data_IF_394997118423
#
_entry.id   IF_394997118423
#
_cell.length_a   1.000
_cell.length_b   1.000
_cell.length_c   1.000
_cell.angle_alpha   90.00
_cell.angle_beta   90.00
_cell.angle_gamma   90.00
#
_symmetry.space_group_name_H-M   'P 1'
#
loop_
_entity.id
_entity.type
_entity.pdbx_description
1 polymer ?
#
# COMPACT_ATOMS: atom_id res chain seq x y z
N UNK A 1 -42.68 5.05 -34.81
CA UNK A 1 -41.46 4.86 -34.68
C UNK A 1 -40.40 5.68 -34.26
N UNK A 2 -41.11 7.49 -34.29
CA UNK A 2 -40.27 8.76 -34.28
C UNK A 2 -40.10 8.89 -32.16
N UNK A 3 -41.10 8.51 -31.59
CA UNK A 3 -40.99 8.58 -29.98
C UNK A 3 -40.00 7.19 -29.55
N UNK A 4 -39.92 6.33 -30.13
CA UNK A 4 -39.38 5.13 -29.39
C UNK A 4 -37.79 5.49 -30.04
N UNK A 5 -37.14 6.09 -30.79
CA UNK A 5 -36.49 5.96 -31.41
C UNK A 5 -35.44 6.94 -30.13
N UNK A 6 -36.72 8.65 -29.96
CA UNK A 6 -36.17 9.54 -29.27
C UNK A 6 -35.44 9.41 -27.68
N UNK A 7 -36.47 8.26 -27.22
CA UNK A 7 -36.68 7.47 -26.21
C UNK A 7 -35.24 6.51 -25.81
N UNK A 8 -34.92 5.85 -26.78
CA UNK A 8 -33.81 5.00 -27.13
C UNK A 8 -32.60 5.74 -26.65
N UNK A 9 -32.50 7.14 -27.69
CA UNK A 9 -31.55 8.27 -27.70
C UNK A 9 -31.24 8.69 -26.41
N UNK A 10 -32.52 9.18 -25.38
CA UNK A 10 -32.47 9.71 -24.46
C UNK A 10 -31.85 8.62 -23.04
N UNK A 11 -32.04 7.28 -22.58
CA UNK A 11 -31.65 6.43 -22.66
C UNK A 11 -30.20 5.94 -22.30
N UNK A 12 -29.36 6.33 -24.03
CA UNK A 12 -27.92 6.43 -24.09
C UNK A 12 -27.35 7.41 -23.32
N UNK A 13 -27.90 8.41 -23.76
CA UNK A 13 -27.17 9.58 -23.20
C UNK A 13 -27.15 9.50 -21.94
N UNK A 14 -27.88 8.93 -20.88
CA UNK A 14 -28.18 9.08 -19.70
C UNK A 14 -27.19 7.90 -19.19
N UNK A 15 -26.96 6.76 -19.98
CA UNK A 15 -26.19 5.63 -19.70
C UNK A 15 -24.91 6.12 -19.48
N UNK A 16 -24.45 7.12 -21.07
CA UNK A 16 -23.16 7.57 -20.82
C UNK A 16 -23.09 8.87 -19.78
N UNK A 17 -23.66 9.28 -19.37
CA UNK A 17 -23.17 10.37 -18.67
C UNK A 17 -23.11 9.20 -17.16
N UNK A 18 -23.73 8.33 -16.85
CA UNK A 18 -23.34 7.70 -15.41
C UNK A 18 -21.87 6.81 -15.83
N UNK A 19 -21.84 6.33 -17.28
CA UNK A 19 -20.50 5.61 -16.88
C UNK A 19 -19.32 6.39 -16.90
N UNK A 20 -19.79 7.89 -17.57
CA UNK A 20 -18.06 9.27 -17.40
C UNK A 20 -18.58 9.39 -15.93
N UNK A 21 -19.52 9.12 -14.89
CA UNK A 21 -19.57 9.47 -13.57
C UNK A 21 -18.69 9.05 -12.59
N UNK A 22 -18.86 7.51 -13.23
CA UNK A 22 -18.56 5.94 -12.53
C UNK A 22 -17.01 6.43 -12.74
N UNK A 23 -16.52 6.43 -14.05
CA UNK A 23 -15.20 6.41 -14.05
C UNK A 23 -14.65 7.45 -13.59
N UNK A 24 -14.62 9.13 -13.74
CA UNK A 24 -14.49 9.55 -12.91
C UNK A 24 -14.42 9.98 -11.27
N UNK A 25 -15.50 9.37 -10.35
CA UNK A 25 -15.11 8.88 -9.33
C UNK A 25 -14.65 7.86 -9.35
N UNK A 26 -13.97 6.51 -10.04
CA UNK A 26 -13.30 5.67 -9.92
C UNK A 26 -11.73 6.23 -10.16
N UNK A 27 -11.63 7.22 -10.98
CA UNK A 27 -9.98 7.73 -10.88
C UNK A 27 -9.95 8.41 -9.94
N UNK A 28 -10.53 9.35 -9.39
CA UNK A 28 -10.81 10.09 -8.54
C UNK A 28 -10.27 9.30 -6.55
N UNK A 29 -11.29 8.17 -6.55
CA UNK A 29 -10.46 6.75 -5.72
C UNK A 29 -9.24 6.49 -5.89
N UNK A 30 -8.60 6.09 -6.96
CA UNK A 30 -7.64 6.23 -7.63
C UNK A 30 -6.19 7.32 -7.42
N UNK A 31 -6.65 8.34 -7.31
CA UNK A 31 -5.64 8.95 -6.88
C UNK A 31 -5.61 9.78 -5.39
N UNK A 32 -6.79 9.87 -4.41
CA UNK A 32 -6.93 10.03 -3.30
C UNK A 32 -5.84 8.90 -2.64
N UNK A 33 -6.04 7.48 -2.82
CA UNK A 33 -5.38 6.07 -3.04
C UNK A 33 -3.89 6.43 -2.72
N UNK A 34 -3.28 7.08 -3.73
CA UNK A 34 -1.93 7.10 -4.31
C UNK A 34 -1.48 7.90 -3.26
N UNK A 35 -2.07 9.72 -3.01
CA UNK A 35 -1.65 10.32 -1.92
C UNK A 35 -1.91 9.70 -0.40
N UNK A 36 -2.53 9.18 -0.44
CA UNK A 36 -2.69 8.40 1.30
C UNK A 36 -1.90 7.57 1.58
N UNK A 37 -1.20 6.61 0.24
CA UNK A 37 -0.46 6.18 0.45
C UNK A 37 0.99 6.75 0.30
N UNK A 38 0.78 7.62 -0.49
CA UNK A 38 2.36 8.29 -0.12
C UNK A 38 2.74 8.96 1.32
N UNK A 39 1.19 9.62 1.10
CA UNK A 39 1.62 10.10 2.96
C UNK A 39 1.91 9.07 4.06
N UNK A 40 1.38 7.79 4.10
CA UNK A 40 1.44 6.80 5.34
C UNK A 40 3.13 6.08 4.61
N UNK A 41 3.37 6.62 3.94
CA UNK A 41 4.97 5.81 3.54
C UNK A 41 6.13 7.00 4.21
N UNK A 42 5.90 7.69 4.14
CA UNK A 42 6.56 9.45 4.18
C UNK A 42 6.47 9.34 5.77
N UNK A 43 5.35 8.93 6.70
CA UNK A 43 4.90 8.82 7.86
C UNK A 43 5.74 7.59 8.68
N UNK A 44 5.35 6.35 8.06
CA UNK A 44 6.50 5.21 8.19
C UNK A 44 7.74 5.53 8.27
N UNK A 45 8.11 6.22 7.70
CA UNK A 45 9.80 6.91 7.82
C UNK A 45 10.23 7.97 8.48
N UNK A 46 9.04 8.72 8.75
CA UNK A 46 9.60 9.51 9.78
C UNK A 46 8.83 8.95 11.62
N UNK A 47 8.35 7.48 11.37
CA UNK A 47 8.18 7.28 12.84
C UNK A 47 9.07 6.10 13.49
N UNK A 48 9.63 5.08 11.77
CA UNK A 48 10.35 4.39 12.72
C UNK A 48 11.84 4.16 12.59
N UNK A 49 12.75 4.86 14.05
CA UNK A 49 13.71 4.03 14.22
C UNK A 49 13.98 2.93 14.54
N UNK A 50 12.62 1.91 14.79
CA UNK A 50 13.28 0.65 14.64
C UNK A 50 13.36 0.18 13.64
N UNK A 51 13.12 0.05 12.66
CA UNK A 51 13.37 -0.47 11.27
C UNK A 51 15.22 -0.45 11.17
N UNK A 52 16.03 1.05 11.62
CA UNK A 52 17.18 0.90 11.85
C UNK A 52 17.87 0.11 13.16
N UNK A 53 16.72 -0.41 14.15
CA UNK A 53 16.32 -0.83 15.53
C UNK A 53 16.70 -2.15 14.96
N UNK A 54 16.48 -3.02 13.85
CA UNK A 54 16.81 -4.02 13.32
C UNK A 54 18.23 -4.34 12.93
N UNK A 55 19.16 -3.43 12.53
CA UNK A 55 20.37 -3.44 12.47
C UNK A 55 21.32 -3.67 13.54
N UNK A 56 20.70 -3.46 14.54
CA UNK A 56 21.26 -3.93 15.95
C UNK A 56 20.78 -5.56 16.64
N UNK A 57 19.96 -5.98 15.96
CA UNK A 57 19.88 -7.08 16.78
C UNK A 57 20.83 -8.44 15.50
N UNK A 58 21.11 -9.02 16.45
CA UNK A 58 22.87 -10.31 16.35
C UNK A 58 23.99 -9.32 16.08
N UNK A 59 25.31 -9.86 17.04
CA UNK A 59 26.00 -9.16 17.21
C UNK A 59 27.11 -9.87 15.93
N UNK A 60 26.84 -9.45 14.78
CA UNK A 60 27.86 -9.94 13.58
C UNK A 60 28.55 -8.39 13.04
N UNK A 61 29.60 -8.61 12.51
CA UNK A 61 30.50 -7.26 12.16
C UNK A 61 29.77 -6.97 10.88
N UNK A 62 28.56 -7.32 10.85
CA UNK A 62 28.14 -7.54 8.87
C UNK A 62 26.83 -6.31 8.87
N UNK A 63 27.09 -5.52 7.58
CA UNK A 63 26.20 -4.81 6.98
C UNK A 63 24.65 -5.57 6.60
N UNK A 64 23.55 -5.12 7.67
CA UNK A 64 22.34 -5.76 7.28
C UNK A 64 21.57 -4.18 6.60
N UNK A 65 21.35 -4.73 5.46
CA UNK A 65 20.52 -3.97 5.18
C UNK A 65 18.73 -4.59 5.07
N UNK A 66 17.83 -3.58 4.87
CA UNK A 66 16.20 -3.47 4.95
C UNK A 66 15.61 -3.16 4.16
N UNK A 67 14.94 -4.29 3.43
CA UNK A 67 14.17 -3.60 2.17
C UNK A 67 12.59 -3.82 2.87
N UNK A 68 12.27 -2.69 2.53
CA UNK A 68 10.51 -2.88 2.60
C UNK A 68 10.02 -2.54 1.44
N UNK A 69 8.61 -3.48 0.86
CA UNK A 69 7.46 -3.44 0.23
C UNK A 69 6.41 -2.87 0.57
N UNK A 70 5.67 -1.95 0.13
CA UNK A 70 4.16 -1.52 -0.04
C UNK A 70 3.16 -2.24 -0.55
N UNK A 71 1.95 -3.21 -0.21
CA UNK A 71 1.31 -3.48 -0.75
C UNK A 71 0.10 -2.33 -0.91
N UNK A 72 -0.31 -1.80 -1.70
CA UNK A 72 -1.96 -1.04 -0.96
C UNK A 72 -3.18 -2.22 -0.93
N UNK A 73 -4.10 -2.12 -0.34
CA UNK A 73 -4.88 -3.13 -0.06
C UNK A 73 -6.15 -2.55 -1.52
N UNK A 74 -5.69 -3.65 -2.49
CA UNK A 74 -6.58 -3.31 -3.27
C UNK A 74 -7.95 -3.88 -3.58
N UNK A 75 -9.11 -3.13 -3.04
CA UNK A 75 -10.34 -3.75 -3.48
C UNK A 75 -10.79 -2.71 -4.14
N UNK A 76 -12.15 -2.96 -4.88
CA UNK A 76 -12.68 -1.97 -5.77
C UNK A 76 -13.47 -1.03 -5.56
N UNK A 77 -14.06 -0.77 -3.77
CA UNK A 77 -14.51 0.15 -3.50
C UNK A 77 -13.86 0.71 -2.28
N UNK A 78 -13.73 2.67 -2.74
CA UNK A 78 -13.35 3.43 -1.52
C UNK A 78 -12.90 3.33 -0.07
N UNK A 79 -13.25 2.46 0.62
CA UNK A 79 -13.41 1.87 1.95
C UNK A 79 -11.50 1.54 2.69
N UNK A 80 -11.08 1.22 1.83
CA UNK A 80 -9.68 0.83 1.37
C UNK A 80 -8.96 2.12 1.54
N UNK A 81 -8.98 3.33 1.28
CA UNK A 81 -8.27 4.64 0.73
C UNK A 81 -7.53 4.55 2.70
N UNK A 82 -5.74 4.83 2.10
CA UNK A 82 -4.49 4.78 3.56
C UNK A 82 -4.87 3.47 3.93
N UNK A 83 -5.05 2.25 3.35
CA UNK A 83 -5.02 0.67 3.99
C UNK A 83 -3.81 0.25 2.79
N UNK A 84 -2.93 -1.10 3.77
CA UNK A 84 -2.34 -1.51 3.14
C UNK A 84 -0.98 -2.55 3.92
N UNK A 85 -0.70 -3.28 3.14
CA UNK A 85 0.24 -3.99 4.16
C UNK A 85 1.64 -3.28 3.77
N UNK A 86 2.89 -3.58 4.59
CA UNK A 86 4.18 -3.58 4.72
C UNK A 86 4.67 -4.83 5.23
N UNK A 87 6.12 -5.23 4.36
CA UNK A 87 6.82 -6.47 4.08
C UNK A 87 8.03 -5.87 4.49
N UNK A 88 8.44 -6.31 5.47
CA UNK A 88 10.10 -5.91 6.05
C UNK A 88 10.43 -7.06 5.39
N UNK A 89 11.87 -6.90 4.69
CA UNK A 89 13.15 -8.28 3.97
C UNK A 89 14.45 -7.87 4.47
N UNK A 90 15.10 -8.61 5.21
CA UNK A 90 16.23 -8.63 5.97
C UNK A 90 17.36 -9.11 5.00
N UNK A 91 18.24 -7.93 4.80
CA UNK A 91 19.38 -8.61 3.95
C UNK A 91 20.62 -8.60 4.57
N UNK A 92 21.63 -9.60 4.75
CA UNK A 92 22.58 -9.92 5.25
C UNK A 92 23.77 -10.23 4.29
N UNK A 93 24.83 -9.37 4.45
CA UNK A 93 25.94 -9.62 3.37
C UNK A 93 27.03 -9.90 4.69
N UNK A 94 27.99 -10.80 3.57
CA UNK A 94 29.39 -11.37 4.04
C UNK A 94 30.32 -10.17 4.05
N UNK A 95 31.27 -9.82 4.39
CA UNK A 95 32.47 -9.20 4.77
C UNK A 95 32.98 -8.45 3.59
N UNK A 96 32.52 -9.38 2.49
CA UNK A 96 33.37 -9.09 1.28
C UNK A 96 31.97 -8.00 0.34
N UNK A 97 31.19 -8.29 1.43
CA UNK A 97 29.55 -6.93 0.66
C UNK A 97 28.94 -8.17 -0.67
N UNK A 98 29.23 -9.11 -0.50
CA UNK A 98 28.14 -10.34 -1.03
C UNK A 98 26.80 -10.70 -0.21
N UNK A 99 25.36 -10.84 -1.13
CA UNK A 99 24.25 -10.99 -0.35
C UNK A 99 24.35 -12.35 -0.41
N UNK A 100 24.00 -13.03 1.21
CA UNK A 100 24.12 -14.24 1.75
C UNK A 100 22.73 -14.54 2.00
N UNK A 101 21.99 -14.27 2.96
CA UNK A 101 20.85 -14.31 3.34
C UNK A 101 19.97 -13.35 2.84
N UNK A 102 18.27 -13.12 2.19
CA UNK A 102 17.51 -12.75 2.47
C UNK A 102 16.40 -12.90 3.19
N UNK A 103 15.96 -12.44 4.17
CA UNK A 103 14.75 -12.93 4.71
C UNK A 103 13.56 -13.24 3.86
N UNK A 104 12.68 -14.21 4.13
CA UNK A 104 11.43 -14.58 3.75
C UNK A 104 10.15 -12.92 4.24
N UNK A 105 9.18 -12.79 2.87
CA UNK A 105 8.24 -11.79 3.06
C UNK A 105 7.49 -12.72 4.31
N UNK A 106 7.36 -13.74 4.88
CA UNK A 106 6.78 -14.00 6.33
C UNK A 106 7.52 -14.08 7.52
N UNK A 107 8.35 -13.09 7.70
CA UNK A 107 9.74 -12.66 8.56
C UNK A 107 8.51 -11.82 9.49
N UNK A 108 8.56 -10.52 9.00
CA UNK A 108 7.97 -9.45 9.05
C UNK A 108 6.45 -8.84 8.66
N UNK A 109 5.48 -8.87 8.51
CA UNK A 109 4.17 -8.07 7.76
C UNK A 109 3.65 -7.03 8.80
N UNK A 110 3.33 -5.94 8.44
CA UNK A 110 2.74 -4.95 8.97
C UNK A 110 1.70 -4.27 8.44
N UNK A 111 0.63 -4.32 8.88
CA UNK A 111 -0.47 -3.63 8.25
C UNK A 111 -0.69 -2.23 8.99
N UNK A 112 -0.94 -1.73 8.54
CA UNK A 112 -1.05 -0.39 7.89
C UNK A 112 -1.95 0.83 7.53
N UNK A 113 -2.86 1.40 8.63
CA UNK A 113 -4.34 2.19 8.27
C UNK A 113 -3.97 3.67 8.79
N UNK A 114 -4.73 4.53 8.16
CA UNK A 114 -5.43 5.58 8.62
C UNK A 114 -6.63 5.66 9.54
N UNK A 115 -6.53 6.15 10.28
CA UNK A 115 -7.63 6.62 11.04
C UNK A 115 -7.18 7.79 11.52
N UNK A 116 -8.69 8.29 10.91
CA UNK A 116 -8.79 9.99 11.08
C UNK A 116 -7.89 10.90 10.31
N UNK A 117 -7.24 10.49 11.53
CA UNK A 117 -5.82 11.91 11.36
C UNK A 117 -4.33 10.37 11.54
N UNK A 118 -4.41 9.87 12.62
CA UNK A 118 -2.84 8.90 12.96
C UNK A 118 -3.12 7.78 11.69
N UNK A 119 -1.68 7.78 11.56
CA UNK A 119 -1.84 6.36 11.09
C UNK A 119 -0.92 5.38 11.77
N UNK A 120 -1.79 4.30 11.76
CA UNK A 120 -1.13 3.22 12.97
C UNK A 120 -0.99 1.97 12.29
N UNK A 121 0.38 1.75 12.69
CA UNK A 121 1.04 -0.12 12.31
C UNK A 121 1.08 -0.80 12.90
N UNK A 122 0.28 -1.75 12.71
CA UNK A 122 -0.04 -3.17 13.22
C UNK A 122 0.88 -4.19 12.83
N UNK A 123 1.91 -4.89 13.65
CA UNK A 123 2.65 -6.57 13.14
C UNK A 123 1.25 -7.08 13.18
N UNK A 124 1.15 -7.57 12.17
CA UNK A 124 0.19 -8.81 11.62
C UNK A 124 0.87 -10.31 11.96
N UNK A 125 1.74 -10.50 11.72
CA UNK A 125 2.33 -11.53 11.60
C UNK A 125 4.07 -11.47 12.07
N UNK A 126 4.63 -12.28 13.63
CA UNK A 126 5.73 -12.41 13.55
C UNK A 126 6.01 -14.23 13.49
N UNK A 127 6.81 -14.93 13.10
CA UNK A 127 7.56 -15.92 13.23
C UNK A 127 7.43 -16.47 14.55
N UNK A 128 6.87 -17.33 15.16
CA UNK A 128 6.91 -18.03 16.63
C UNK A 128 8.71 -17.97 17.42
#
# INVERSE_FOLDING_TARGET
>A
MKRKVVYTFIILLILFFLYELYCYISVKHCIDRAYELKEGIEKIDNINDPLWGAQYVVGSHDSTSVDVFIAPKLLLLGKNTGKGYMFVFYKYYDENGELVVTSGPEEEIFYFIKNSEKWELEKVYRRP
#
